data_IF_850488740819
#
_entry.id   IF_850488740819
#
_cell.length_a   1.000
_cell.length_b   1.000
_cell.length_c   1.000
_cell.angle_alpha   90.00
_cell.angle_beta   90.00
_cell.angle_gamma   90.00
#
_symmetry.space_group_name_H-M   'P 1'
#
loop_
_entity.id
_entity.type
_entity.pdbx_description
1 polymer ?
#
# COMPACT_ATOMS: atom_id res chain seq x y z
N UNK A 1 -14.99 2.56 -13.42
CA UNK A 1 -13.56 3.06 -12.09
C UNK A 1 -12.90 2.26 -11.33
N UNK A 2 -14.12 2.15 -10.23
CA UNK A 2 -13.33 1.68 -8.58
C UNK A 2 -12.13 0.07 -8.93
N UNK A 3 -12.98 -0.90 -9.99
CA UNK A 3 -12.22 -2.08 -10.25
C UNK A 3 -10.83 -1.10 -10.77
N UNK A 4 -10.57 -0.39 -11.95
CA UNK A 4 -9.38 -0.17 -12.80
C UNK A 4 -8.52 0.66 -11.33
N UNK A 5 -8.66 1.61 -10.66
CA UNK A 5 -8.15 2.08 -9.48
C UNK A 5 -7.46 0.99 -8.54
N UNK A 6 -8.74 -0.36 -8.18
CA UNK A 6 -7.94 -0.78 -7.63
C UNK A 6 -6.56 -1.33 -8.02
N UNK A 7 -7.07 -2.15 -9.57
CA UNK A 7 -6.02 -2.90 -10.32
C UNK A 7 -4.91 -2.20 -10.00
N UNK A 8 -4.70 -0.67 -10.52
CA UNK A 8 -3.88 0.12 -10.59
C UNK A 8 -2.76 0.73 -9.41
N UNK A 9 -3.65 0.37 -8.50
CA UNK A 9 -2.90 0.51 -7.00
C UNK A 9 -2.38 -0.86 -6.55
N UNK A 10 -2.81 -2.10 -7.02
CA UNK A 10 -2.26 -3.11 -6.35
C UNK A 10 -0.94 -3.21 -5.95
N UNK A 11 -0.11 -2.99 -7.13
CA UNK A 11 1.11 -4.00 -7.35
C UNK A 11 2.15 -3.23 -6.26
N UNK A 12 1.84 -1.05 -5.99
CA UNK A 12 2.57 -0.82 -4.87
C UNK A 12 2.09 -1.47 -3.67
N UNK A 13 0.64 -1.42 -3.02
CA UNK A 13 0.19 -1.99 -2.01
C UNK A 13 0.95 -3.59 -2.39
N UNK A 14 0.93 -4.82 -3.16
CA UNK A 14 1.73 -5.55 -2.52
C UNK A 14 3.01 -5.13 -2.44
N UNK A 15 4.51 -4.97 -2.73
CA UNK A 15 5.93 -4.44 -2.84
C UNK A 15 5.56 -4.01 -1.20
N UNK A 16 4.83 -2.84 -0.77
CA UNK A 16 4.96 -2.54 0.85
C UNK A 16 4.37 -3.71 1.82
N UNK A 17 3.24 -4.12 1.37
CA UNK A 17 3.09 -5.37 1.92
C UNK A 17 3.73 -6.33 2.14
N UNK A 18 5.05 -6.73 1.16
CA UNK A 18 5.80 -7.75 0.86
C UNK A 18 7.02 -7.58 1.65
N UNK A 19 7.53 -6.03 1.40
CA UNK A 19 8.45 -5.74 2.41
C UNK A 19 8.16 -5.50 3.77
N UNK A 20 6.91 -5.61 4.66
CA UNK A 20 7.04 -5.11 5.53
C UNK A 20 6.37 -6.76 6.34
N UNK A 21 6.06 -7.62 5.27
CA UNK A 21 6.16 -9.19 5.91
C UNK A 21 7.63 -9.59 6.35
N UNK A 22 8.41 -9.28 4.82
CA UNK A 22 9.92 -9.92 4.72
C UNK A 22 10.89 -9.63 6.52
N UNK A 23 10.52 -8.14 6.54
CA UNK A 23 11.27 -7.40 8.11
C UNK A 23 10.31 -8.33 9.37
N UNK A 24 9.07 -9.29 9.43
CA UNK A 24 8.86 -9.98 10.70
C UNK A 24 10.13 -10.99 10.67
N UNK A 25 10.32 -11.08 12.15
CA UNK A 25 11.39 -12.30 12.36
C UNK A 25 10.90 -13.76 12.40
N UNK A 26 11.90 -14.60 11.91
CA UNK A 26 11.42 -15.74 11.88
C UNK A 26 11.33 -16.29 12.55
N UNK A 27 12.28 -16.25 13.80
CA UNK A 27 12.01 -16.44 15.35
C UNK A 27 10.77 -16.65 15.83
N UNK A 28 10.41 -14.99 15.84
CA UNK A 28 9.10 -15.14 16.11
C UNK A 28 7.58 -15.81 15.79
N UNK A 29 7.92 -16.53 14.49
CA UNK A 29 7.02 -16.76 14.23
C UNK A 29 7.10 -18.54 14.75
N UNK A 30 8.24 -19.12 13.97
CA UNK A 30 8.93 -20.41 14.95
C UNK A 30 8.45 -20.70 16.50
N UNK A 31 8.97 -19.56 17.23
CA UNK A 31 8.48 -19.72 18.32
C UNK A 31 6.87 -19.57 18.73
N UNK A 32 6.15 -19.27 18.04
CA UNK A 32 4.82 -19.38 18.11
C UNK A 32 4.27 -20.33 17.58
N UNK A 33 5.07 -21.00 16.57
CA UNK A 33 4.49 -22.64 16.23
C UNK A 33 4.80 -23.46 17.42
N UNK A 34 6.23 -23.45 17.80
CA UNK A 34 6.31 -24.35 18.65
C UNK A 34 5.35 -24.64 20.56
N UNK A 35 4.77 -22.88 20.26
CA UNK A 35 3.82 -22.50 21.82
C UNK A 35 2.33 -23.11 21.24
N UNK A 36 2.13 -23.51 19.63
CA UNK A 36 0.83 -24.59 19.42
C UNK A 36 0.04 -23.30 18.92
N UNK A 37 0.03 -22.45 18.89
CA UNK A 37 -0.37 -21.04 18.72
C UNK A 37 -0.99 -21.22 17.45
N UNK A 38 -2.50 -21.19 17.42
CA UNK A 38 -3.62 -21.41 16.10
C UNK A 38 -3.19 -20.41 15.24
N UNK A 39 -3.43 -20.85 13.16
CA UNK A 39 -3.47 -19.49 12.80
C UNK A 39 -3.82 -17.82 12.90
N UNK A 40 -4.81 -18.27 12.77
CA UNK A 40 -5.67 -16.83 13.60
C UNK A 40 -5.13 -15.94 14.86
N UNK A 41 -4.35 -17.00 16.33
CA UNK A 41 -3.72 -16.16 16.97
C UNK A 41 -2.54 -15.31 16.31
N UNK A 42 -1.65 -15.80 15.33
CA UNK A 42 -0.31 -15.74 14.90
C UNK A 42 -0.67 -14.29 13.97
N UNK A 43 -1.90 -14.57 12.99
CA UNK A 43 -2.51 -13.51 12.36
C UNK A 43 -2.73 -12.11 13.19
N UNK A 44 -3.30 -12.39 14.20
CA UNK A 44 -3.85 -11.31 14.79
C UNK A 44 -2.58 -10.42 15.67
N UNK A 45 -2.09 -11.66 16.27
CA UNK A 45 -1.13 -10.92 17.37
C UNK A 45 0.03 -10.67 16.74
N UNK A 46 0.68 -11.35 15.78
CA UNK A 46 2.18 -11.43 15.47
C UNK A 46 1.99 -10.44 14.15
N UNK A 47 1.19 -11.11 12.70
CA UNK A 47 1.35 -10.49 11.93
C UNK A 47 0.46 -9.07 11.54
N UNK A 48 -0.46 -8.85 12.32
CA UNK A 48 -1.34 -7.83 12.20
C UNK A 48 -0.63 -6.49 12.87
N UNK A 49 -0.40 -6.76 14.03
CA UNK A 49 0.29 -5.78 14.80
C UNK A 49 2.04 -5.25 13.86
N UNK A 50 2.68 -6.10 13.32
CA UNK A 50 3.74 -5.90 13.24
C UNK A 50 3.84 -5.68 11.57
N UNK A 51 2.25 -5.33 10.59
CA UNK A 51 2.65 -4.70 9.56
C UNK A 51 1.87 -3.77 9.79
N UNK A 52 1.43 -3.26 10.94
CA UNK A 52 0.92 -1.80 10.88
C UNK A 52 1.82 -0.54 10.18
N UNK A 53 2.83 -0.32 10.76
CA UNK A 53 3.62 0.43 9.39
C UNK A 53 3.27 -0.15 8.53
N UNK A 54 3.45 -0.97 7.62
CA UNK A 54 3.63 -1.23 6.10
C UNK A 54 2.03 -0.70 6.27
N UNK A 55 1.19 -0.53 6.25
CA UNK A 55 -0.36 -0.60 6.47
C UNK A 55 -0.26 0.86 6.15
N UNK A 56 0.33 1.71 7.34
CA UNK A 56 0.18 3.12 7.19
C UNK A 56 0.94 3.97 5.94
N UNK A 57 2.14 3.20 5.30
CA UNK A 57 2.81 3.80 4.59
C UNK A 57 2.08 3.41 3.18
N UNK A 58 1.27 2.12 2.95
CA UNK A 58 0.42 1.90 2.13
C UNK A 58 -0.20 3.06 2.15
N UNK A 59 -1.21 3.36 3.09
CA UNK A 59 -2.28 4.13 2.99
C UNK A 59 -1.94 5.67 2.90
N UNK A 60 -0.59 5.89 3.38
CA UNK A 60 -0.65 7.48 2.44
C UNK A 60 0.06 7.33 1.67
N UNK A 61 0.80 6.33 0.96
CA UNK A 61 1.29 6.55 -0.80
C UNK A 61 0.31 6.59 -1.35
N UNK A 62 -0.76 5.69 -1.29
CA UNK A 62 -2.31 6.03 -1.74
C UNK A 62 -3.20 6.78 -2.15
N UNK A 63 -2.83 7.30 -0.53
CA UNK A 63 -3.91 8.90 -0.59
C UNK A 63 -3.08 9.59 -1.24
N UNK A 64 -1.79 9.78 -1.40
CA UNK A 64 -1.02 11.27 -2.30
C UNK A 64 -1.14 10.59 -3.71
N UNK A 65 -0.96 9.54 -3.94
CA UNK A 65 -1.07 9.53 -5.51
C UNK A 65 -2.60 9.54 -6.22
N UNK A 66 -3.82 8.57 -4.94
CA UNK A 66 -5.49 9.06 -5.20
C UNK A 66 -5.42 11.28 -5.51
N UNK A 67 -4.67 11.58 -4.87
CA UNK A 67 -4.90 13.44 -5.03
C UNK A 67 -4.25 13.89 -5.80
N UNK A 68 -2.85 13.39 -6.31
CA UNK A 68 -2.29 13.36 -7.51
C UNK A 68 -3.15 13.08 -9.15
N UNK A 69 -4.08 12.19 -9.01
CA UNK A 69 -4.94 11.92 -10.24
C UNK A 69 -5.83 13.29 -10.36
N UNK A 70 -6.98 13.88 -9.14
CA UNK A 70 -7.19 14.71 -9.03
C UNK A 70 -6.44 16.01 -9.59
N UNK A 71 -5.31 16.55 -8.95
CA UNK A 71 -4.42 17.43 -9.64
C UNK A 71 -4.11 17.45 -11.35
N UNK A 72 -3.55 16.55 -12.28
CA UNK A 72 -3.40 15.92 -13.12
C UNK A 72 -4.65 16.44 -14.16
N UNK A 73 -6.31 16.32 -13.31
CA UNK A 73 -7.52 16.29 -14.18
C UNK A 73 -7.61 17.69 -14.03
N UNK A 74 -7.58 17.95 -12.72
CA UNK A 74 -7.86 19.68 -12.74
C UNK A 74 -6.97 20.44 -13.41
N UNK A 75 -5.87 20.45 -13.51
CA UNK A 75 -4.58 21.37 -14.54
C UNK A 75 -4.76 20.86 -15.94
N UNK A 76 -5.28 20.04 -16.14
CA UNK A 76 -5.45 19.67 -17.72
C UNK A 76 -6.94 20.28 -18.38
N UNK A 77 -7.61 21.26 -17.12
CA UNK A 77 -9.26 21.58 -17.61
C UNK A 77 -8.91 23.12 -17.51
N UNK A 78 -8.19 23.69 -16.75
CA UNK A 78 -7.81 24.69 -17.16
C UNK A 78 -7.09 25.69 -18.23
N UNK A 79 -7.62 26.78 -18.37
CA UNK A 79 -7.25 27.50 -19.95
C UNK A 79 -5.77 27.49 -20.08
N UNK A 80 -5.56 26.66 -20.70
CA UNK A 80 -3.57 26.85 -20.64
C UNK A 80 -3.24 25.53 -20.40
N UNK A 81 -4.22 24.23 -19.80
CA UNK A 81 -3.14 22.57 -19.26
C UNK A 81 -3.12 22.30 -20.55
N UNK A 82 -3.26 22.43 -21.64
CA UNK A 82 -3.20 21.50 -22.91
C UNK A 82 -2.10 22.23 -23.53
N UNK A 83 -1.67 23.42 -23.56
CA UNK A 83 -0.39 24.19 -24.19
C UNK A 83 0.98 23.82 -23.44
N UNK A 84 0.76 23.70 -21.94
CA UNK A 84 2.09 22.89 -21.30
C UNK A 84 2.88 21.87 -21.77
N UNK A 85 1.59 20.55 -22.15
CA UNK A 85 2.13 19.05 -22.87
C UNK A 85 2.50 19.29 -24.22
N UNK A 86 2.43 20.34 -24.87
CA UNK A 86 2.96 20.36 -26.27
C UNK A 86 4.40 20.59 -26.28
N UNK A 87 4.64 20.97 -25.48
CA UNK A 87 5.91 22.02 -24.81
C UNK A 87 7.69 20.88 -24.49
N UNK A 88 6.94 19.92 -24.48
CA UNK A 88 7.75 18.66 -24.06
C UNK A 88 7.55 17.11 -24.88
#
# INVERSE_FOLDING_TARGET
>A
MILITIWSSTPLATIIYMAGISMIPKSVIEAAQIDGAPLFTRFAKIYLPLLRPAHIVSFVMLSILTLKVFDVVYTLRAPGGASVLLYY
#
